data_IF_506563564891
#
_entry.id   IF_506563564891
#
_cell.length_a   1.000
_cell.length_b   1.000
_cell.length_c   1.000
_cell.angle_alpha   90.00
_cell.angle_beta   90.00
_cell.angle_gamma   90.00
#
_symmetry.space_group_name_H-M   'P 1'
#
loop_
_entity.id
_entity.type
_entity.pdbx_description
1 polymer ?
#
# COMPACT_ATOMS: atom_id res chain seq x y z
N UNK A 1 13.95 -27.56 23.80
CA UNK A 1 12.97 -27.70 22.98
C UNK A 1 11.06 -26.92 23.90
N UNK A 2 10.78 -25.83 23.55
CA UNK A 2 9.89 -25.38 24.37
C UNK A 2 9.18 -24.72 23.00
N UNK A 3 7.80 -25.78 22.56
CA UNK A 3 7.10 -25.54 21.76
C UNK A 3 6.10 -24.42 22.45
N UNK A 4 6.56 -23.07 21.83
CA UNK A 4 5.24 -21.92 22.40
C UNK A 4 4.07 -22.38 21.49
N UNK A 5 3.05 -22.74 22.02
CA UNK A 5 1.39 -22.93 21.54
C UNK A 5 1.12 -21.28 21.44
N UNK A 6 1.00 -21.37 19.45
CA UNK A 6 0.39 -20.02 19.26
C UNK A 6 -1.04 -19.88 19.59
N UNK A 7 -1.10 -18.28 20.68
CA UNK A 7 -2.49 -18.44 21.05
C UNK A 7 -3.83 -18.60 19.80
N UNK A 8 -4.81 -18.97 20.28
CA UNK A 8 -6.50 -19.10 19.40
C UNK A 8 -6.22 -18.08 18.42
N UNK A 9 -6.30 -17.29 18.91
CA UNK A 9 -6.33 -15.66 18.05
C UNK A 9 -5.84 -16.13 16.81
N UNK A 10 -4.79 -16.37 16.43
CA UNK A 10 -3.88 -16.95 15.33
C UNK A 10 -4.59 -17.60 13.98
N UNK A 11 -5.54 -18.35 14.09
CA UNK A 11 -6.63 -18.86 12.94
C UNK A 11 -7.23 -17.93 12.13
N UNK A 12 -7.98 -16.87 13.33
CA UNK A 12 -9.26 -16.20 12.66
C UNK A 12 -8.65 -15.15 11.54
N UNK A 13 -7.45 -14.11 11.59
CA UNK A 13 -6.79 -13.62 10.54
C UNK A 13 -6.83 -14.81 9.22
N UNK A 14 -6.42 -15.82 9.58
CA UNK A 14 -5.75 -16.58 7.99
C UNK A 14 -7.30 -17.22 7.40
N UNK A 15 -7.91 -17.35 8.16
CA UNK A 15 -9.25 -17.77 7.55
C UNK A 15 -9.63 -16.45 6.99
N UNK A 16 -9.89 -15.38 7.31
CA UNK A 16 -10.40 -13.92 6.81
C UNK A 16 -9.66 -13.93 5.28
N UNK A 17 -8.08 -14.25 5.69
CA UNK A 17 -7.64 -13.95 3.98
C UNK A 17 -7.48 -15.21 3.13
N UNK A 18 -7.89 -16.53 3.73
CA UNK A 18 -8.21 -17.84 2.93
C UNK A 18 -9.51 -17.76 2.60
N UNK A 19 -10.56 -17.37 3.15
CA UNK A 19 -11.38 -16.51 2.55
C UNK A 19 -11.79 -15.46 1.50
N UNK A 20 -10.69 -14.58 1.81
CA UNK A 20 -10.71 -13.59 0.37
C UNK A 20 -10.30 -14.20 -0.76
N UNK A 21 -9.38 -15.45 -0.64
CA UNK A 21 -8.36 -15.49 -2.07
C UNK A 21 -9.69 -16.20 -2.31
N UNK A 22 -10.39 -17.25 -1.96
CA UNK A 22 -11.61 -18.28 -2.51
C UNK A 22 -12.82 -17.05 -2.66
N UNK A 23 -12.89 -15.97 -2.79
CA UNK A 23 -14.02 -15.61 -3.43
C UNK A 23 -13.30 -14.28 -4.68
N UNK A 24 -12.39 -14.27 -4.56
CA UNK A 24 -11.28 -13.79 -5.50
C UNK A 24 -11.80 -14.71 -6.67
N UNK A 25 -11.01 -16.08 -6.33
CA UNK A 25 -11.00 -17.44 -7.29
C UNK A 25 -12.66 -17.06 -8.00
N UNK A 26 -13.56 -17.30 -6.96
CA UNK A 26 -14.91 -17.01 -7.23
C UNK A 26 -15.59 -16.24 -8.50
N UNK A 27 -14.90 -14.72 -8.02
CA UNK A 27 -15.69 -14.10 -8.73
C UNK A 27 -14.47 -14.09 -10.24
N UNK A 28 -13.85 -14.54 -10.50
CA UNK A 28 -12.93 -14.29 -11.84
C UNK A 28 -12.98 -16.13 -12.33
N UNK A 29 -13.98 -17.11 -11.72
CA UNK A 29 -14.26 -18.14 -12.12
C UNK A 29 -13.11 -19.14 -12.71
N UNK A 30 -12.80 -19.56 -13.59
CA UNK A 30 -12.17 -20.92 -13.68
C UNK A 30 -10.91 -20.36 -14.42
N UNK A 31 -10.84 -19.28 -15.16
CA UNK A 31 -9.90 -18.15 -15.90
C UNK A 31 -8.77 -17.70 -14.67
N UNK A 32 -8.42 -18.07 -13.75
CA UNK A 32 -7.43 -17.59 -12.61
C UNK A 32 -6.46 -18.25 -12.64
N UNK A 33 -5.15 -17.96 -12.92
CA UNK A 33 -4.05 -18.70 -11.97
C UNK A 33 -3.28 -17.62 -10.89
N UNK A 34 -3.08 -18.40 -10.54
CA UNK A 34 -2.37 -17.92 -9.38
C UNK A 34 -0.70 -18.61 -9.39
N UNK A 35 0.47 -17.88 -9.55
CA UNK A 35 2.23 -17.90 -9.35
C UNK A 35 2.84 -17.26 -7.81
N UNK A 36 3.54 -17.81 -7.68
CA UNK A 36 3.68 -19.41 -7.96
C UNK A 36 3.29 -20.41 -7.30
N UNK A 37 3.07 -21.76 -7.70
CA UNK A 37 2.03 -22.62 -7.20
C UNK A 37 2.65 -23.97 -6.80
N UNK A 38 1.87 -25.25 -6.95
CA UNK A 38 2.69 -26.54 -6.72
C UNK A 38 3.05 -26.71 -7.97
N UNK A 39 3.01 -26.41 -9.32
CA UNK A 39 3.23 -27.07 -10.57
C UNK A 39 4.46 -25.68 -11.11
N UNK A 40 4.48 -25.03 -10.38
CA UNK A 40 5.10 -23.92 -11.52
C UNK A 40 5.58 -22.74 -10.38
N UNK A 41 6.89 -22.99 -10.41
CA UNK A 41 8.44 -22.11 -9.34
C UNK A 41 8.51 -21.25 -10.01
N UNK A 42 9.38 -20.10 -9.05
CA UNK A 42 9.91 -19.30 -9.49
C UNK A 42 10.37 -18.32 -10.65
N UNK A 43 10.81 -19.70 -11.68
CA UNK A 43 11.06 -19.14 -12.93
C UNK A 43 9.86 -19.07 -13.76
N UNK A 44 8.68 -19.58 -14.18
CA UNK A 44 7.41 -19.54 -14.57
C UNK A 44 7.18 -18.19 -14.05
N UNK A 45 6.68 -18.29 -12.79
CA UNK A 45 6.33 -16.69 -12.85
C UNK A 45 7.13 -15.23 -13.52
N UNK A 46 8.75 -15.38 -12.83
CA UNK A 46 9.05 -14.24 -13.56
C UNK A 46 9.44 -14.27 -15.16
N UNK A 47 8.84 -15.49 -15.65
CA UNK A 47 9.00 -15.44 -17.44
C UNK A 47 6.99 -15.03 -17.66
N UNK A 48 6.31 -15.35 -17.03
CA UNK A 48 5.16 -15.33 -16.91
C UNK A 48 4.86 -13.75 -16.80
N UNK A 49 5.46 -13.23 -15.93
CA UNK A 49 5.35 -11.55 -15.31
C UNK A 49 5.59 -10.82 -16.63
N UNK A 50 7.03 -11.55 -17.42
CA UNK A 50 8.02 -10.77 -17.82
C UNK A 50 7.59 -10.95 -19.24
N UNK A 51 6.11 -11.69 -19.43
CA UNK A 51 5.98 -11.88 -20.99
C UNK A 51 4.87 -10.43 -21.37
N UNK A 52 5.31 -10.22 -22.56
CA UNK A 52 4.71 -9.04 -23.56
C UNK A 52 2.78 -9.36 -23.65
N UNK A 53 2.50 -10.35 -23.41
CA UNK A 53 0.48 -10.69 -23.14
C UNK A 53 0.20 -10.46 -21.75
N UNK A 54 0.96 -10.39 -21.25
CA UNK A 54 0.56 -10.14 -19.65
C UNK A 54 0.67 -9.05 -19.25
N UNK A 55 0.05 -7.85 -19.92
CA UNK A 55 0.39 -6.80 -19.49
C UNK A 55 -1.41 -5.57 -19.41
N UNK A 56 -2.34 -6.53 -20.00
CA UNK A 56 -3.50 -6.24 -19.35
C UNK A 56 -3.89 -6.15 -17.99
N UNK A 57 -4.63 -4.73 -17.55
CA UNK A 57 -4.65 -4.24 -16.20
C UNK A 57 -6.00 -4.30 -15.35
N UNK A 58 -7.45 -3.91 -16.30
CA UNK A 58 -8.31 -3.98 -15.53
C UNK A 58 -9.25 -4.50 -16.77
N UNK A 59 -9.84 -4.53 -18.06
CA UNK A 59 -10.37 -5.08 -19.12
C UNK A 59 -10.42 -6.24 -19.17
N UNK A 60 -11.94 -6.80 -18.98
CA UNK A 60 -12.43 -8.21 -18.78
C UNK A 60 -12.33 -8.93 -17.66
N UNK A 61 -11.74 -8.88 -16.74
CA UNK A 61 -11.53 -9.32 -15.55
C UNK A 61 -12.32 -8.84 -14.17
N UNK A 62 -13.55 -9.15 -13.60
CA UNK A 62 -14.18 -9.55 -12.56
C UNK A 62 -13.62 -8.45 -11.09
N UNK A 63 -12.25 -8.46 -11.06
CA UNK A 63 -11.22 -8.66 -9.85
C UNK A 63 -11.14 -6.97 -9.86
N UNK A 64 -11.20 -6.69 -10.91
CA UNK A 64 -10.87 -5.33 -11.61
C UNK A 64 -12.09 -4.19 -10.82
N UNK A 65 -13.28 -5.01 -11.08
CA UNK A 65 -14.68 -4.28 -10.71
C UNK A 65 -13.98 -4.00 -8.71
N UNK A 66 -13.48 -4.95 -7.97
CA UNK A 66 -13.54 -4.62 -6.83
C UNK A 66 -12.29 -3.83 -6.76
N UNK A 67 -11.23 -4.07 -6.99
CA UNK A 67 -10.18 -2.96 -7.02
C UNK A 67 -10.68 -1.58 -7.01
N UNK A 68 -11.56 -1.43 -8.42
CA UNK A 68 -12.11 0.38 -8.77
C UNK A 68 -12.73 0.35 -7.66
N UNK A 69 -13.65 -0.38 -7.09
CA UNK A 69 -14.41 -0.22 -5.87
C UNK A 69 -13.88 0.50 -5.00
N UNK A 70 -12.66 -0.20 -4.50
CA UNK A 70 -11.96 0.51 -3.03
C UNK A 70 -11.18 1.34 -3.14
N UNK A 71 -10.24 1.56 -4.32
CA UNK A 71 -9.20 2.62 -4.79
C UNK A 71 -9.69 4.31 -4.72
N UNK A 72 -9.20 4.84 -5.17
CA UNK A 72 -9.65 6.36 -5.20
C UNK A 72 -10.48 6.23 -6.08
N UNK A 73 -11.56 7.24 -6.20
CA UNK A 73 -11.88 7.81 -7.31
C UNK A 73 -10.82 7.97 -8.77
N UNK A 74 -11.35 7.96 -9.87
CA UNK A 74 -10.20 7.77 -11.27
C UNK A 74 -9.25 6.88 -11.54
N UNK A 75 -9.49 5.50 -11.14
CA UNK A 75 -9.14 3.93 -11.49
C UNK A 75 -8.75 3.80 -13.07
N UNK A 76 -9.23 4.46 -13.90
CA UNK A 76 -9.65 4.78 -14.77
C UNK A 76 -8.34 5.48 -15.70
N UNK A 77 -7.69 6.31 -15.14
CA UNK A 77 -6.27 7.33 -15.17
C UNK A 77 -5.44 6.95 -14.22
N UNK A 78 -5.63 5.66 -13.43
CA UNK A 78 -4.43 5.48 -12.49
C UNK A 78 -3.53 4.60 -13.10
N UNK A 79 -2.11 4.98 -12.29
CA UNK A 79 -1.15 4.17 -13.72
C UNK A 79 -1.27 2.92 -13.68
N UNK A 80 -1.61 2.03 -12.57
CA UNK A 80 -1.57 0.30 -12.81
C UNK A 80 -3.11 0.41 -13.45
N UNK A 81 -3.78 1.18 -13.60
CA UNK A 81 -4.86 0.41 -14.10
C UNK A 81 -5.48 0.64 -15.70
N UNK A 82 -4.73 1.83 -15.93
CA UNK A 82 -4.39 2.12 -17.49
C UNK A 82 -3.85 0.82 -18.22
N UNK A 83 -4.61 0.66 -19.28
CA UNK A 83 -4.57 -0.18 -20.28
C UNK A 83 -2.99 0.06 -21.10
N UNK A 84 -2.49 -0.86 -21.60
CA UNK A 84 -1.64 -0.70 -22.45
C UNK A 84 -1.27 0.26 -23.75
N UNK A 85 -0.73 1.40 -23.36
CA UNK A 85 -0.75 2.02 -24.74
C UNK A 85 -0.50 3.93 -24.43
N UNK A 86 -0.63 4.43 -25.19
CA UNK A 86 -0.11 5.87 -25.22
C UNK A 86 -0.51 6.68 -24.48
N UNK A 87 -1.07 6.96 -23.64
CA UNK A 87 -2.44 7.53 -22.64
C UNK A 87 -1.43 6.95 -20.93
N UNK A 88 -1.52 5.37 -21.15
CA UNK A 88 -0.25 4.93 -19.81
C UNK A 88 0.75 5.76 -20.09
N UNK A 89 1.74 5.78 -21.06
CA UNK A 89 3.21 6.11 -21.54
C UNK A 89 3.22 7.50 -20.90
N UNK A 90 2.48 8.34 -21.64
CA UNK A 90 2.37 9.63 -20.63
C UNK A 90 2.26 9.71 -19.65
N UNK A 91 1.35 9.24 -18.76
CA UNK A 91 1.01 8.96 -17.59
C UNK A 91 2.27 9.00 -16.59
N UNK A 92 2.95 7.22 -16.85
CA UNK A 92 3.96 6.82 -16.32
C UNK A 92 5.35 7.91 -17.04
N UNK A 93 5.18 8.47 -17.82
CA UNK A 93 6.21 9.68 -18.18
C UNK A 93 6.40 10.57 -17.36
N UNK A 94 5.03 11.01 -17.21
CA UNK A 94 5.33 12.44 -16.18
C UNK A 94 5.37 11.60 -14.75
N UNK A 95 4.54 10.83 -14.12
CA UNK A 95 4.81 10.22 -12.83
C UNK A 95 6.49 10.37 -12.40
N UNK A 96 6.98 9.55 -13.85
CA UNK A 96 8.67 9.07 -13.53
C UNK A 96 9.18 10.68 -13.10
N UNK A 97 9.02 11.88 -13.90
CA UNK A 97 9.10 13.15 -13.78
C UNK A 97 8.90 13.81 -12.89
N UNK A 98 7.82 13.73 -12.18
CA UNK A 98 7.47 14.77 -10.79
C UNK A 98 8.46 13.60 -10.07
N UNK A 99 8.38 11.95 -10.11
CA UNK A 99 9.42 11.89 -8.79
C UNK A 99 10.56 12.27 -9.11
N UNK A 100 11.14 12.21 -10.08
CA UNK A 100 12.62 12.30 -10.30
C UNK A 100 13.38 13.88 -9.80
N UNK A 101 13.53 13.50 -8.46
CA UNK A 101 14.70 14.69 -7.32
C UNK A 101 16.07 14.32 -7.25
N UNK A 102 16.88 15.03 -7.12
CA UNK A 102 18.66 14.55 -6.29
C UNK A 102 17.97 14.06 -4.94
N UNK A 103 18.44 13.23 -4.65
CA UNK A 103 18.88 11.71 -4.05
C UNK A 103 18.72 13.07 -1.96
N UNK A 104 19.62 14.22 -2.12
CA UNK A 104 19.31 14.91 -1.36
C UNK A 104 18.65 15.54 -0.72
N UNK A 105 17.94 16.18 -2.19
CA UNK A 105 17.01 17.16 -1.94
C UNK A 105 15.51 16.13 -1.37
N UNK A 106 15.48 14.94 -2.22
CA UNK A 106 14.20 14.20 -1.38
C UNK A 106 14.55 13.57 -0.26
N UNK A 107 15.30 13.54 0.57
CA UNK A 107 16.35 13.01 1.59
C UNK A 107 15.61 14.34 2.69
N UNK A 108 16.14 15.61 2.36
CA UNK A 108 15.96 16.66 2.99
C UNK A 108 14.10 16.71 3.11
N UNK A 109 13.50 16.81 1.78
CA UNK A 109 11.80 16.84 2.10
C UNK A 109 11.63 15.86 3.12
N UNK A 110 11.94 14.45 3.07
CA UNK A 110 11.82 13.95 3.81
C UNK A 110 11.80 13.57 5.28
N UNK A 111 13.09 14.23 5.93
CA UNK A 111 13.33 14.31 6.76
C UNK A 111 12.80 15.43 7.44
N UNK A 112 12.29 16.81 7.08
CA UNK A 112 11.56 17.81 7.54
C UNK A 112 10.01 17.00 7.55
N UNK A 113 9.54 16.53 6.82
CA UNK A 113 7.80 16.54 6.84
C UNK A 113 8.07 15.34 8.19
N UNK A 114 9.26 14.03 8.37
CA UNK A 114 9.48 13.31 9.10
C UNK A 114 9.42 14.19 10.54
N UNK A 115 10.34 14.41 10.63
CA UNK A 115 10.49 15.54 12.07
C UNK A 115 9.53 16.43 12.57
N UNK A 116 8.81 17.06 11.63
CA UNK A 116 7.34 17.94 12.26
C UNK A 116 6.45 17.24 12.64
N UNK A 117 5.94 15.87 12.13
CA UNK A 117 5.30 15.25 13.12
C UNK A 117 5.94 14.90 14.04
N UNK A 118 7.34 14.30 14.16
CA UNK A 118 7.44 13.39 15.27
C UNK A 118 7.75 14.59 16.74
N UNK A 119 7.52 16.50 16.32
CA UNK A 119 8.26 17.23 17.02
C UNK A 119 6.43 17.25 17.90
N UNK A 120 5.51 16.79 17.24
CA UNK A 120 4.26 16.82 18.20
C UNK A 120 4.24 15.59 19.12
N UNK A 121 5.31 14.76 19.29
CA UNK A 121 5.28 13.49 19.91
C UNK A 121 6.11 13.96 21.07
N UNK A 122 5.41 13.86 22.96
CA UNK A 122 6.17 13.86 23.95
C UNK A 122 7.59 13.46 24.07
N UNK A 123 8.56 14.05 24.17
CA UNK A 123 9.67 13.47 24.50
C UNK A 123 9.86 13.44 26.46
N UNK A 124 8.99 13.59 27.36
CA UNK A 124 9.00 13.57 28.68
C UNK A 124 8.31 11.96 29.08
N UNK A 125 7.48 11.48 28.44
CA UNK A 125 7.10 10.18 28.23
C UNK A 125 7.01 9.36 27.51
N UNK A 126 6.50 7.67 27.90
CA UNK A 126 6.63 6.40 26.80
C UNK A 126 4.72 7.35 25.93
N UNK A 127 5.08 6.84 25.04
CA UNK A 127 3.70 7.16 24.09
C UNK A 127 3.15 5.89 23.08
N UNK A 128 2.14 5.38 23.59
CA UNK A 128 1.70 4.40 22.58
C UNK A 128 1.07 5.32 21.39
N UNK A 129 1.43 4.77 20.15
CA UNK A 129 1.07 5.10 18.68
C UNK A 129 0.80 4.38 18.18
N UNK A 130 -0.21 4.46 17.17
CA UNK A 130 0.10 3.65 15.90
C UNK A 130 1.01 4.28 14.50
N UNK A 131 1.99 3.56 14.32
CA UNK A 131 3.07 3.92 13.49
C UNK A 131 2.19 4.67 12.31
N UNK A 132 1.71 3.86 11.15
CA UNK A 132 1.22 4.08 10.39
C UNK A 132 0.41 5.62 10.28
N UNK A 133 -0.43 5.83 11.41
CA UNK A 133 -1.41 6.77 11.63
C UNK A 133 -0.36 8.06 11.90
N UNK A 134 0.02 7.42 12.23
CA UNK A 134 1.69 8.67 13.15
C UNK A 134 2.33 9.65 11.50
N UNK A 135 2.75 8.62 11.33
CA UNK A 135 3.13 9.15 9.60
C UNK A 135 2.82 9.19 8.41
N UNK A 136 1.10 8.61 8.48
CA UNK A 136 0.43 8.81 7.56
C UNK A 136 0.72 10.75 6.86
N UNK A 137 0.36 11.65 8.08
CA UNK A 137 0.27 13.36 7.93
C UNK A 137 1.95 13.77 7.25
N UNK A 138 2.99 13.18 7.49
CA UNK A 138 4.40 13.09 7.41
C UNK A 138 4.45 12.86 5.34
N UNK A 139 4.24 11.52 4.98
CA UNK A 139 4.07 11.36 3.96
C UNK A 139 3.12 12.14 3.05
N UNK A 140 2.19 12.52 3.97
CA UNK A 140 1.01 13.50 2.73
C UNK A 140 1.39 14.92 2.68
N UNK A 141 2.50 15.40 3.30
CA UNK A 141 3.25 16.88 3.37
C UNK A 141 4.42 16.60 2.26
N UNK A 142 4.92 15.17 2.36
CA UNK A 142 6.19 14.80 1.42
C UNK A 142 5.82 15.06 -0.62
N UNK A 143 4.34 14.07 -0.06
CA UNK A 143 3.71 13.96 -1.50
C UNK A 143 3.26 15.25 -1.91
N UNK A 144 2.79 15.85 -1.00
CA UNK A 144 2.13 17.40 -1.33
C UNK A 144 3.42 18.31 -2.19
N UNK A 145 4.60 18.14 -1.20
CA UNK A 145 5.51 19.04 -1.91
C UNK A 145 6.68 18.67 -3.30
N UNK A 146 6.35 17.30 -3.42
CA UNK A 146 6.60 16.49 -4.60
C UNK A 146 5.83 17.25 -6.10
N UNK A 147 4.60 17.21 -5.47
CA UNK A 147 4.09 17.28 -7.14
C UNK A 147 3.89 18.91 -7.12
N UNK A 148 3.30 20.08 -5.98
CA UNK A 148 3.52 21.57 -5.89
C UNK A 148 4.32 22.50 -6.02
N UNK A 149 5.93 21.40 -5.50
CA UNK A 149 6.74 22.24 -5.33
C UNK A 149 6.92 23.64 -4.14
N UNK A 150 6.51 22.94 -3.12
CA UNK A 150 5.79 24.03 -2.06
C UNK A 150 5.43 23.45 -0.67
N UNK A 151 5.60 23.85 0.28
CA UNK A 151 5.20 23.55 1.92
C UNK A 151 3.82 23.01 1.49
N UNK A 152 3.33 21.94 2.00
CA UNK A 152 1.91 21.59 2.70
C UNK A 152 1.08 22.22 3.45
N UNK A 153 0.20 23.00 2.86
CA UNK A 153 -0.30 23.87 4.06
C UNK A 153 -1.49 22.83 4.71
N UNK A 154 -1.90 23.55 6.00
CA UNK A 154 -2.57 22.05 7.13
C UNK A 154 -3.14 21.49 6.48
N UNK A 155 -4.40 21.88 5.68
CA UNK A 155 -6.06 21.86 5.59
C UNK A 155 -5.75 20.80 4.37
N UNK A 156 -4.62 21.37 3.39
CA UNK A 156 -4.46 20.16 2.43
C UNK A 156 -3.81 19.03 2.66
N UNK A 157 -2.90 19.12 3.84
CA UNK A 157 -2.02 17.84 4.46
C UNK A 157 -3.96 17.15 5.19
N UNK A 158 -4.45 17.72 5.69
CA UNK A 158 -5.77 17.18 6.37
C UNK A 158 -6.56 16.36 5.38
N UNK A 159 -6.78 17.44 4.05
CA UNK A 159 -7.72 16.22 3.06
C UNK A 159 -7.09 15.03 2.31
N UNK A 160 -5.94 15.11 2.51
CA UNK A 160 -4.77 14.14 1.48
C UNK A 160 -4.59 13.18 2.55
N UNK A 161 -4.78 13.09 3.88
CA UNK A 161 -4.65 12.13 5.19
C UNK A 161 -6.23 11.08 4.74
N UNK A 162 -7.20 12.58 5.18
CA UNK A 162 -8.49 12.15 5.28
C UNK A 162 -8.61 10.90 4.20
N UNK A 163 -8.21 11.18 2.79
CA UNK A 163 -8.32 10.53 1.73
C UNK A 163 -7.73 8.93 1.95
N UNK A 164 -6.56 8.96 2.15
CA UNK A 164 -5.37 7.94 2.00
C UNK A 164 -6.13 7.10 3.34
N UNK A 165 -6.36 7.56 4.38
CA UNK A 165 -6.88 6.68 5.37
C UNK A 165 -8.50 6.18 4.61
N UNK A 166 -9.29 6.37 4.51
CA UNK A 166 -10.24 6.03 4.01
C UNK A 166 -10.29 5.14 2.83
N UNK A 167 -9.43 5.47 1.66
CA UNK A 167 -8.88 4.26 0.57
C UNK A 167 -8.23 2.74 1.37
N UNK A 168 -7.25 2.84 2.58
CA UNK A 168 -6.63 1.82 2.62
C UNK A 168 -7.61 1.35 3.86
N UNK A 169 -8.70 1.90 4.81
CA UNK A 169 -9.35 1.26 5.80
C UNK A 169 -10.49 0.47 4.51
N UNK A 170 -10.97 1.01 3.38
CA UNK A 170 -11.76 0.17 2.52
C UNK A 170 -11.41 -0.35 1.94
N UNK A 171 -9.97 -0.52 1.60
CA UNK A 171 -9.23 -2.21 0.82
C UNK A 171 -9.26 -3.67 2.04
N UNK A 172 -8.84 -3.04 3.22
CA UNK A 172 -8.63 -3.54 4.34
C UNK A 172 -10.08 -3.96 4.46
N UNK A 173 -11.00 -4.02 4.43
CA UNK A 173 -12.53 -4.28 4.75
C UNK A 173 -12.45 -3.68 6.01
N UNK A 174 -11.85 -2.91 6.95
CA UNK A 174 -11.84 -2.57 8.14
C UNK A 174 -12.95 -1.17 8.41
N UNK A 175 -13.60 -0.56 7.20
CA UNK A 175 -14.43 -0.14 7.20
C UNK A 175 -15.53 0.45 5.90
N UNK A 176 -16.11 1.29 5.44
CA UNK A 176 -16.93 2.02 4.44
C UNK A 176 -16.18 2.74 3.98
N UNK A 177 -16.55 2.94 2.43
CA UNK A 177 -16.11 3.91 2.09
C UNK A 177 -16.64 5.23 2.17
N UNK A 178 -15.64 6.40 1.85
CA UNK A 178 -16.22 7.46 2.57
C UNK A 178 -16.46 8.91 1.35
N UNK A 179 -17.09 8.93 0.33
CA UNK A 179 -17.44 9.26 -1.19
C UNK A 179 -16.85 10.83 -1.12
N UNK A 180 -17.88 11.48 -0.01
CA UNK A 180 -17.33 12.71 0.22
C UNK A 180 -15.97 13.34 0.33
N UNK A 181 -15.31 12.16 1.54
CA UNK A 181 -14.16 12.57 1.97
C UNK A 181 -13.25 12.61 0.38
N UNK A 182 -13.01 11.87 -0.54
CA UNK A 182 -12.44 11.56 -1.59
C UNK A 182 -13.00 13.00 -2.74
N UNK A 183 -14.19 13.22 -3.08
CA UNK A 183 -14.91 14.26 -3.52
C UNK A 183 -13.91 15.72 -3.09
N UNK A 184 -13.74 15.82 -1.72
CA UNK A 184 -13.50 16.77 -1.26
C UNK A 184 -12.05 17.18 -1.89
N UNK A 185 -10.93 16.22 -1.97
CA UNK A 185 -9.95 16.25 -2.45
C UNK A 185 -9.92 16.62 -4.20
N UNK A 186 -10.36 15.49 -4.38
CA UNK A 186 -10.56 16.12 -6.20
C UNK A 186 -10.96 16.95 -6.66
N UNK A 187 -12.12 18.24 -5.66
CA UNK A 187 -12.45 19.02 -6.21
C UNK A 187 -11.23 20.31 -5.69
N UNK A 188 -10.29 19.73 -4.51
CA UNK A 188 -9.26 20.57 -4.38
C UNK A 188 -8.52 20.77 -5.15
N UNK A 189 -8.06 19.69 -6.15
CA UNK A 189 -6.78 19.19 -6.59
C UNK A 189 -7.65 20.02 -8.09
N UNK A 190 -8.29 20.13 -8.59
CA UNK A 190 -8.80 20.41 -9.51
C UNK A 190 -9.07 22.32 -9.58
N UNK A 191 -9.45 22.93 -8.57
CA UNK A 191 -8.80 24.55 -7.85
C UNK A 191 -7.88 24.79 -8.13
N UNK A 192 -6.82 23.80 -7.71
CA UNK A 192 -5.34 24.09 -7.95
C UNK A 192 -4.29 23.76 -8.70
N UNK A 193 -5.30 22.85 -10.12
CA UNK A 193 -4.42 23.04 -11.06
C UNK A 193 -5.37 24.33 -12.04
N UNK A 194 -6.48 24.50 -11.94
CA UNK A 194 -7.27 25.79 -12.89
C UNK A 194 -6.52 26.96 -12.25
N UNK A 195 -5.80 26.63 -11.13
CA UNK A 195 -4.99 28.17 -10.63
C UNK A 195 -3.31 28.25 -10.78
N UNK A 196 -3.27 26.91 -11.82
CA UNK A 196 -1.61 27.21 -12.09
C UNK A 196 -0.78 26.50 -11.28
N UNK A 197 -1.23 26.56 -10.01
CA UNK A 197 -0.29 26.08 -8.91
C UNK A 197 0.47 24.76 -9.21
N UNK A 198 0.22 23.76 -10.35
CA UNK A 198 1.34 22.38 -10.49
C UNK A 198 1.89 22.73 -11.56
N UNK A 199 3.14 23.02 -10.98
CA UNK A 199 4.81 23.48 -11.89
C UNK A 199 4.91 22.36 -12.57
N UNK A 200 4.58 21.24 -13.09
CA UNK A 200 4.51 20.02 -13.31
C UNK A 200 3.70 20.02 -15.08
N UNK A 201 4.19 19.96 -16.06
CA UNK A 201 3.66 19.65 -17.23
C UNK A 201 2.44 18.12 -16.97
N UNK A 202 1.43 18.34 -16.83
CA UNK A 202 0.14 17.38 -16.59
C UNK A 202 0.08 16.54 -17.65
N UNK A 203 -0.24 15.09 -17.72
CA UNK A 203 -0.64 14.08 -19.07
C UNK A 203 -1.43 15.39 -20.15
N UNK A 204 -1.32 15.67 -21.55
CA UNK A 204 -2.12 16.14 -22.25
C UNK A 204 -2.86 15.13 -22.65
N UNK A 205 -3.16 13.96 -22.83
CA UNK A 205 -4.04 13.08 -23.07
C UNK A 205 -5.05 13.00 -22.11
N UNK A 206 -5.31 13.38 -21.01
CA UNK A 206 -5.84 13.52 -19.59
C UNK A 206 -6.62 15.06 -19.73
N UNK A 207 -8.05 14.78 -19.68
CA UNK A 207 -8.49 16.19 -19.34
C UNK A 207 -8.21 16.70 -18.11
N UNK A 208 -8.83 18.26 -17.64
CA UNK A 208 -8.59 18.71 -16.30
C UNK A 208 -9.02 17.93 -15.27
N UNK A 209 -10.09 17.44 -15.65
CA UNK A 209 -10.68 16.80 -14.35
C UNK A 209 -10.42 15.43 -14.22
N UNK A 210 -9.67 14.63 -15.03
CA UNK A 210 -8.87 13.31 -14.95
C UNK A 210 -7.51 13.89 -14.61
N UNK A 211 -6.39 14.91 -14.62
CA UNK A 211 -5.64 15.08 -13.96
C UNK A 211 -5.61 15.48 -12.56
N UNK A 212 -6.73 15.95 -11.90
CA UNK A 212 -7.10 16.11 -10.69
C UNK A 212 -7.23 15.01 -10.11
N UNK A 213 -7.93 13.67 -10.87
CA UNK A 213 -7.73 12.20 -10.30
C UNK A 213 -6.44 11.67 -10.39
N UNK A 214 -5.55 11.59 -11.49
CA UNK A 214 -4.44 11.35 -11.37
C UNK A 214 -3.69 11.63 -10.45
N UNK A 215 -3.73 12.82 -10.11
CA UNK A 215 -2.91 13.27 -8.46
C UNK A 215 -3.15 12.61 -7.56
N UNK A 216 -4.63 12.82 -7.52
CA UNK A 216 -5.12 11.77 -6.14
C UNK A 216 -5.01 10.53 -6.18
N UNK A 217 -5.02 10.02 -6.99
CA UNK A 217 -4.90 8.06 -7.53
C UNK A 217 -3.14 7.96 -6.92
N UNK A 218 -2.57 8.66 -7.69
CA UNK A 218 -1.10 8.58 -7.64
C UNK A 218 0.23 8.59 -6.58
N UNK A 219 -0.64 10.33 -5.99
CA UNK A 219 0.64 11.10 -4.95
C UNK A 219 -0.32 10.76 -3.60
N UNK A 220 -1.51 11.27 -4.16
CA UNK A 220 -2.18 11.21 -2.77
C UNK A 220 -2.85 10.35 -1.81
N UNK A 221 -2.97 9.26 -2.67
CA UNK A 221 -3.59 7.70 -2.63
C UNK A 221 -1.94 6.92 -2.12
N UNK A 222 -1.94 6.37 -3.46
CA UNK A 222 -0.86 5.04 -3.84
C UNK A 222 0.38 5.63 -3.12
N UNK A 223 0.98 7.17 -2.96
CA UNK A 223 2.17 6.88 -2.43
C UNK A 223 2.23 7.34 -1.27
N UNK A 224 1.10 8.24 -0.46
CA UNK A 224 1.07 8.68 0.63
C UNK A 224 0.83 6.80 1.47
N UNK A 225 0.10 6.34 1.21
CA UNK A 225 -0.38 4.96 1.55
C UNK A 225 0.90 4.35 1.41
N UNK A 226 1.52 3.62 0.77
CA UNK A 226 2.52 2.67 0.64
C UNK A 226 3.48 3.41 1.32
N UNK A 227 4.09 4.23 0.97
CA UNK A 227 5.20 5.08 2.26
C UNK A 227 4.86 4.86 4.03
N UNK A 228 3.45 5.18 3.59
CA UNK A 228 2.75 5.12 5.53
C UNK A 228 3.00 3.48 6.17
N UNK A 229 2.61 2.69 5.04
CA UNK A 229 3.14 1.36 5.55
C UNK A 229 4.01 0.87 5.22
N UNK A 230 5.39 1.03 4.46
CA UNK A 230 6.36 0.60 4.56
C UNK A 230 6.92 0.99 6.09
N UNK A 231 7.14 2.23 5.81
CA UNK A 231 7.51 3.13 7.27
C UNK A 231 7.28 2.39 8.16
N UNK A 232 5.47 1.68 8.85
CA UNK A 232 5.20 0.84 9.44
C UNK A 232 5.43 -0.28 9.80
N UNK A 233 5.96 -0.83 9.11
CA UNK A 233 6.25 -2.45 8.57
C UNK A 233 7.67 -2.33 8.96
N UNK A 234 8.79 -1.33 9.09
CA UNK A 234 10.30 -1.32 9.01
C UNK A 234 10.25 -0.97 10.84
N UNK A 235 9.65 0.22 10.96
CA UNK A 235 9.72 0.71 12.71
C UNK A 235 9.44 -0.54 13.55
N UNK A 236 7.80 -1.02 13.01
CA UNK A 236 7.54 -2.49 13.72
C UNK A 236 8.45 -3.60 13.62
N UNK A 237 9.00 -4.24 13.02
CA UNK A 237 10.07 -4.90 12.56
C UNK A 237 10.81 -4.50 13.71
N UNK A 238 11.59 -3.55 13.72
CA UNK A 238 12.92 -2.80 14.51
C UNK A 238 12.29 -3.20 16.14
N UNK A 239 10.75 -2.50 16.79
CA UNK A 239 10.09 -3.04 18.02
C UNK A 239 10.10 -4.35 18.01
N UNK A 240 10.09 -5.03 17.25
CA UNK A 240 10.10 -6.04 17.90
C UNK A 240 11.68 -7.41 17.61
N UNK A 241 12.62 -6.14 17.34
CA UNK A 241 13.69 -7.21 17.42
C UNK A 241 15.06 -6.04 17.91
N UNK A 242 14.51 -6.36 18.96
CA UNK A 242 15.49 -4.72 19.60
C UNK A 242 16.99 -5.32 19.72
N UNK A 243 17.59 -6.52 19.33
CA UNK A 243 19.23 -6.81 19.10
C UNK A 243 19.43 -5.55 17.50
N UNK A 244 18.25 -5.69 16.86
CA UNK A 244 18.53 -5.06 15.18
C UNK A 244 18.54 -4.12 15.18
N UNK A 245 17.53 -3.27 16.16
CA UNK A 245 17.51 -1.96 16.99
C UNK A 245 18.64 -1.34 17.60
N UNK A 246 18.93 -1.82 18.31
CA UNK A 246 20.17 -1.55 19.02
C UNK A 246 21.39 -1.25 18.36
N UNK A 247 21.88 -2.32 17.11
CA UNK A 247 22.67 -1.97 16.06
C UNK A 247 22.81 -0.77 15.50
N UNK A 248 21.65 -0.96 15.04
CA UNK A 248 21.64 0.90 14.33
C UNK A 248 21.93 1.80 14.89
N UNK A 249 21.24 1.80 16.43
CA UNK A 249 21.41 3.21 17.42
C UNK A 249 22.86 3.25 18.17
N UNK A 250 23.35 1.91 17.45
CA UNK A 250 24.96 2.08 17.81
C UNK A 250 25.81 2.89 16.74
N UNK A 251 25.20 2.40 15.68
CA UNK A 251 26.15 2.84 14.27
C UNK A 251 24.71 3.37 12.83
N UNK A 252 24.67 4.74 13.58
CA UNK A 252 22.98 5.51 12.49
C UNK A 252 23.72 5.50 11.43
N UNK A 253 24.89 5.15 10.93
CA UNK A 253 25.91 5.56 9.54
C UNK A 253 26.07 4.52 8.55
N UNK A 254 25.93 3.55 9.54
CA UNK A 254 25.47 2.18 8.49
C UNK A 254 24.08 2.07 7.75
N UNK A 255 24.20 2.86 6.62
CA UNK A 255 23.77 3.07 4.95
C UNK A 255 23.42 1.35 5.01
N UNK A 256 24.26 0.50 4.75
CA UNK A 256 24.18 -0.47 4.26
C UNK A 256 22.96 -1.59 5.05
N UNK A 257 23.57 -1.63 6.53
CA UNK A 257 22.83 -2.26 7.13
C UNK A 257 21.15 -1.91 7.36
N UNK A 258 21.32 -0.60 7.41
CA UNK A 258 19.58 -0.31 7.66
C UNK A 258 18.65 -0.60 6.11
N UNK A 259 19.84 -0.64 4.79
CA UNK A 259 19.28 -1.00 3.88
C UNK A 259 18.93 -2.42 4.07
N UNK A 260 19.90 -3.00 4.17
CA UNK A 260 19.33 -4.81 4.87
C UNK A 260 18.27 -5.24 5.49
N UNK A 261 18.04 -3.98 6.21
CA UNK A 261 17.10 -4.20 7.15
C UNK A 261 15.66 -3.98 6.58
N UNK A 262 15.53 -2.54 5.86
CA UNK A 262 14.56 -2.33 5.25
C UNK A 262 14.46 -3.24 3.73
N UNK A 263 15.39 -4.12 3.41
CA UNK A 263 15.18 -5.54 2.31
C UNK A 263 14.35 -6.33 2.79
N UNK A 264 14.86 -6.96 4.50
CA UNK A 264 14.56 -8.27 4.76
C UNK A 264 12.90 -7.87 4.91
N UNK A 265 12.33 -6.59 5.54
CA UNK A 265 11.47 -6.05 5.58
C UNK A 265 10.34 -6.33 4.76
N UNK A 266 10.30 -5.52 3.69
CA UNK A 266 10.05 -5.39 2.67
C UNK A 266 10.32 -7.14 1.72
N UNK A 267 10.78 -7.74 2.27
CA UNK A 267 10.50 -9.30 1.44
C UNK A 267 9.67 -9.79 2.60
N UNK A 268 9.66 -9.80 3.64
CA UNK A 268 8.68 -10.46 4.79
C UNK A 268 7.60 -9.91 4.41
N UNK A 269 6.94 -8.54 4.58
CA UNK A 269 5.52 -7.84 4.99
C UNK A 269 5.92 -6.95 3.06
N UNK A 270 5.55 -7.37 2.17
CA UNK A 270 5.45 -7.06 1.08
C UNK A 270 4.09 -6.22 1.08
N UNK A 271 4.55 -4.90 -0.08
CA UNK A 271 3.17 -4.21 0.83
C UNK A 271 2.24 -4.48 -0.61
N UNK A 272 2.01 -5.39 -1.50
CA UNK A 272 1.74 -5.95 -2.41
C UNK A 272 1.89 -7.17 -2.09
N UNK A 273 0.44 -8.33 -1.83
CA UNK A 273 0.25 -9.38 -1.82
C UNK A 273 0.37 -10.25 -2.73
N UNK A 274 -0.59 -9.37 -3.56
CA UNK A 274 -0.87 -10.31 -5.23
C UNK A 274 -1.06 -9.32 -5.85
N UNK A 275 -0.68 -9.31 -7.11
CA UNK A 275 -0.73 -7.92 -8.50
C UNK A 275 -1.52 -9.38 -9.50
N UNK A 276 -2.23 -8.59 -9.92
CA UNK A 276 -2.94 -9.32 -11.04
C UNK A 276 -2.82 -8.43 -11.86
N UNK A 277 -2.79 -9.46 -13.30
CA UNK A 277 -2.41 -9.08 -14.74
C UNK A 277 -3.56 -9.89 -15.66
N UNK A 278 -3.94 -8.92 -16.77
CA UNK A 278 -4.72 -10.18 -17.67
C UNK A 278 -4.23 -10.01 -18.82
N UNK A 279 -3.95 -11.50 -19.17
CA UNK A 279 -3.36 -12.25 -20.80
C UNK A 279 -3.76 -11.46 -21.84
N UNK A 280 -3.34 -10.50 -22.52
CA UNK A 280 -4.04 -10.11 -24.09
C UNK A 280 -3.68 -10.38 -25.32
N UNK A 281 -3.11 -11.70 -25.08
CA UNK A 281 -2.81 -12.96 -25.85
C UNK A 281 -2.54 -13.98 -25.58
N UNK A 282 -2.09 -15.43 -25.59
CA UNK A 282 -1.89 -16.83 -25.40
C UNK A 282 -0.36 -16.60 -24.80
N UNK A 283 -0.33 -17.47 -24.11
CA UNK A 283 0.89 -17.43 -22.12
C UNK A 283 1.01 -18.90 -22.45
N UNK A 284 2.61 -19.42 -22.45
CA UNK A 284 2.76 -20.62 -22.40
C UNK A 284 2.97 -20.72 -21.11
N UNK A 285 2.67 -21.05 -20.42
CA UNK A 285 2.93 -22.14 -18.81
C UNK A 285 3.70 -22.97 -18.68
N UNK A 286 3.90 -23.98 -19.18
CA UNK A 286 4.87 -25.23 -19.44
C UNK A 286 4.52 -25.84 -20.99
N UNK A 287 4.74 -27.12 -20.81
CA UNK A 287 4.95 -27.43 -22.90
C UNK A 287 3.61 -27.97 -22.68
N UNK A 288 2.64 -27.95 -21.68
CA UNK A 288 1.43 -28.54 -22.20
C UNK A 288 0.22 -27.49 -21.78
N UNK A 289 1.13 -26.63 -20.94
CA UNK A 289 -0.61 -25.62 -20.58
C UNK A 289 -0.17 -24.14 -20.96
N UNK A 290 -1.14 -23.70 -22.20
CA UNK A 290 -1.44 -22.57 -22.48
C UNK A 290 -2.39 -21.31 -22.01
N UNK A 291 -2.20 -20.61 -21.55
CA UNK A 291 -3.71 -19.80 -20.93
C UNK A 291 -4.12 -18.98 -22.19
N UNK A 292 -5.37 -18.67 -22.32
CA UNK A 292 -5.46 -17.95 -23.64
C UNK A 292 -5.58 -16.28 -22.89
N UNK A 293 -6.01 -15.62 -24.29
CA UNK A 293 -6.55 -14.25 -24.35
C UNK A 293 -7.37 -14.61 -22.80
N UNK A 294 -7.59 -13.06 -22.15
CA UNK A 294 -8.47 -13.25 -20.79
C UNK A 294 -8.55 -13.23 -19.64
N UNK A 295 -7.67 -14.11 -20.00
CA UNK A 295 -6.86 -15.23 -18.05
C UNK A 295 -6.41 -14.09 -17.34
N UNK A 296 -6.81 -14.51 -15.91
CA UNK A 296 -6.32 -13.67 -15.01
C UNK A 296 -5.03 -14.42 -14.17
N UNK A 297 -4.18 -13.66 -14.67
CA UNK A 297 -2.79 -14.25 -13.49
C UNK A 297 -2.53 -13.20 -12.35
N UNK A 298 -2.67 -14.21 -11.28
CA UNK A 298 -2.46 -13.59 -9.71
C UNK A 298 -1.00 -14.22 -9.74
N UNK A 299 -0.11 -12.91 -9.17
CA UNK A 299 0.77 -13.12 -8.88
C UNK A 299 1.22 -12.74 -7.33
N UNK A 300 1.52 -14.14 -6.85
CA UNK A 300 1.65 -13.79 -5.19
C UNK A 300 3.48 -13.56 -4.61
N UNK A 301 3.25 -12.07 -4.07
CA UNK A 301 4.69 -11.89 -4.08
C UNK A 301 5.32 -12.36 -2.61
N UNK A 302 4.50 -12.52 -1.64
CA UNK A 302 4.99 -13.20 -0.66
C UNK A 302 5.35 -14.62 -1.02
N UNK A 303 4.76 -15.49 -1.55
CA UNK A 303 5.33 -16.98 -2.23
C UNK A 303 6.65 -16.74 -2.87
N UNK A 304 6.95 -15.56 -3.79
CA UNK A 304 7.78 -15.61 -4.21
C UNK A 304 9.12 -15.38 -3.59
N UNK A 305 8.89 -14.59 -2.88
CA UNK A 305 9.97 -13.72 -2.15
C UNK A 305 10.14 -14.84 -0.77
N UNK A 306 9.47 -16.33 -0.54
CA UNK A 306 9.96 -17.01 -0.02
C UNK A 306 10.95 -18.06 -0.32
N UNK A 307 10.51 -18.05 -1.75
CA UNK A 307 11.58 -19.23 -2.16
C UNK A 307 13.34 -18.86 -2.33
N UNK A 308 14.11 -20.04 -2.34
CA UNK A 308 15.37 -19.45 -2.60
C UNK A 308 16.09 -18.98 -1.13
N UNK A 309 15.47 -18.76 0.28
CA UNK A 309 15.81 -18.40 1.57
C UNK A 309 15.85 -19.70 2.17
N UNK A 310 16.91 -19.83 3.01
CA UNK A 310 16.87 -20.37 4.30
C UNK A 310 16.04 -19.96 5.34
N UNK A 311 15.22 -20.32 5.77
CA UNK A 311 14.76 -20.02 7.19
C UNK A 311 13.28 -18.52 6.81
N UNK A 312 12.58 -18.79 5.59
CA UNK A 312 12.14 -17.92 4.62
C UNK A 312 10.77 -16.93 5.73
N UNK A 313 10.44 -17.37 6.54
CA UNK A 313 9.36 -16.88 7.94
C UNK A 313 10.45 -16.15 9.13
N UNK A 314 11.83 -16.30 8.94
CA UNK A 314 12.99 -15.87 10.17
C UNK A 314 12.80 -14.07 9.70
N UNK A 315 13.13 -12.98 10.23
CA UNK A 315 13.50 -11.85 10.10
C UNK A 315 15.11 -12.01 10.26
N UNK A 316 16.13 -12.04 9.38
CA UNK A 316 17.23 -12.03 9.26
C UNK A 316 17.69 -10.99 8.06
N UNK A 317 18.04 -9.41 8.94
CA UNK A 317 18.41 -8.82 7.84
C UNK A 317 20.28 -8.68 7.33
N UNK A 318 21.26 -9.62 8.12
CA UNK A 318 22.22 -10.24 7.94
C UNK A 318 22.28 -10.95 6.60
N UNK A 319 21.19 -11.93 6.37
CA UNK A 319 21.40 -13.04 5.15
C UNK A 319 21.89 -11.96 4.14
N UNK A 320 21.13 -11.08 4.27
CA UNK A 320 22.05 -9.96 2.60
C UNK A 320 23.01 -9.70 2.40
N UNK A 321 24.11 -9.89 4.14
CA UNK A 321 25.22 -9.86 3.27
C UNK A 321 26.08 -10.96 2.46
N UNK A 322 24.95 -12.10 2.04
CA UNK A 322 25.63 -13.47 1.46
C UNK A 322 24.83 -12.66 -0.21
N UNK A 323 26.06 -13.02 -1.01
CA UNK A 323 25.56 -13.34 -2.73
C UNK A 323 24.62 -13.99 -2.60
N UNK A 324 24.03 -15.03 -2.26
CA UNK A 324 23.11 -15.70 -2.55
C UNK A 324 21.77 -15.36 -2.25
N UNK A 325 21.52 -15.18 -1.11
CA UNK A 325 20.30 -14.57 -0.53
C UNK A 325 20.01 -13.08 -1.76
N UNK A 326 20.91 -12.39 -1.91
CA UNK A 326 20.84 -11.40 -2.87
C UNK A 326 20.45 -11.75 -4.70
N UNK A 327 20.74 -13.20 -4.46
CA UNK A 327 20.13 -13.41 -5.82
C UNK A 327 19.03 -14.28 -6.04
N UNK A 328 18.54 -14.53 -4.43
CA UNK A 328 17.45 -15.40 -4.33
C UNK A 328 16.16 -14.51 -4.86
N UNK A 329 14.34 -14.53 -5.41
CA UNK A 329 13.68 -14.13 -5.60
C UNK A 329 13.26 -13.04 -4.64
N UNK A 330 13.44 -11.57 -5.46
CA UNK A 330 13.02 -10.24 -4.36
C UNK A 330 12.72 -9.44 -5.22
N UNK A 331 11.31 -8.75 -4.94
CA UNK A 331 11.24 -8.03 -6.37
C UNK A 331 10.05 -6.84 -5.68
N UNK A 332 10.56 -6.42 -4.53
CA UNK A 332 9.37 -5.10 -3.70
C UNK A 332 9.18 -3.92 -4.56
N UNK A 333 9.60 -3.84 -5.90
CA UNK A 333 8.86 -2.59 -6.57
C UNK A 333 8.32 -3.44 -7.85
N UNK A 334 8.10 -4.76 -7.75
CA UNK A 334 7.58 -5.63 -9.22
C UNK A 334 8.85 -5.65 -10.05
N UNK A 335 8.26 -6.69 -11.16
CA UNK A 335 9.71 -6.74 -12.26
C UNK A 335 10.25 -6.09 -13.14
N UNK A 336 11.01 -5.61 -13.60
CA UNK A 336 11.56 -4.49 -14.08
C UNK A 336 10.74 -4.29 -15.66
N UNK A 337 10.46 -5.75 -16.33
CA UNK A 337 9.99 -5.50 -17.94
C UNK A 337 8.06 -5.36 -17.59
N UNK A 338 7.38 -5.29 -16.46
CA UNK A 338 6.23 -5.37 -16.39
C UNK A 338 6.00 -4.10 -15.63
N UNK A 339 6.10 -2.75 -16.03
CA UNK A 339 5.95 -1.81 -15.27
C UNK A 339 5.78 -1.42 -13.74
N UNK A 340 7.34 -1.41 -13.10
CA UNK A 340 7.83 -1.64 -11.99
C UNK A 340 7.33 0.00 -11.33
N UNK A 341 7.38 -0.40 -9.81
CA UNK A 341 7.43 0.82 -9.39
C UNK A 341 7.76 2.25 -9.91
N UNK A 342 7.22 3.11 -9.93
CA UNK A 342 8.12 4.42 -10.35
C UNK A 342 8.78 4.87 -9.15
N UNK A 343 8.71 4.83 -7.71
CA UNK A 343 9.19 5.40 -6.65
C UNK A 343 10.20 4.18 -6.51
N UNK A 344 11.05 3.58 -7.69
CA UNK A 344 11.64 2.70 -6.89
C UNK A 344 13.03 2.95 -6.52
N UNK A 345 13.48 4.02 -6.94
CA UNK A 345 14.69 5.07 -6.73
C UNK A 345 14.31 5.47 -5.80
N UNK A 346 13.57 6.73 -5.00
CA UNK A 346 13.10 7.20 -4.32
C UNK A 346 12.79 7.22 -2.86
N UNK A 347 12.02 5.42 -3.10
CA UNK A 347 11.48 4.84 -1.61
C UNK A 347 12.48 4.54 -0.92
N UNK A 348 13.73 4.07 -1.31
CA UNK A 348 14.64 3.23 -0.49
C UNK A 348 14.91 4.95 0.25
N UNK A 349 15.59 5.80 0.20
CA UNK A 349 15.97 7.10 0.35
C UNK A 349 15.11 7.77 1.34
N UNK A 350 13.93 7.88 1.14
CA UNK A 350 13.03 8.24 2.02
C UNK A 350 12.41 7.84 3.00
N UNK A 351 12.76 5.96 2.80
CA UNK A 351 12.33 5.28 4.27
C UNK A 351 13.67 5.27 5.25
N UNK A 352 14.96 4.67 4.51
CA UNK A 352 16.00 5.28 5.18
C UNK A 352 16.04 6.57 6.38
N UNK A 353 15.74 7.74 5.64
CA UNK A 353 15.52 8.66 6.49
C UNK A 353 14.82 9.11 7.22
N UNK A 354 13.22 8.42 7.34
CA UNK A 354 11.96 7.91 8.38
C UNK A 354 12.72 7.47 9.72
N UNK A 355 13.16 6.31 8.89
CA UNK A 355 13.83 5.31 9.84
C UNK A 355 14.88 6.22 10.83
N UNK A 356 15.85 6.63 10.77
CA UNK A 356 16.70 7.46 10.95
C UNK A 356 16.11 8.30 12.23
N UNK A 357 15.42 9.40 11.23
CA UNK A 357 14.67 10.36 12.40
C UNK A 357 13.54 9.90 13.27
N UNK A 358 12.84 8.65 13.23
CA UNK A 358 12.68 8.09 14.65
C UNK A 358 13.43 7.31 15.72
N UNK A 359 14.49 7.11 15.05
CA UNK A 359 15.47 5.78 15.74
C UNK A 359 16.55 7.26 16.79
N UNK A 360 16.73 8.04 16.39
CA UNK A 360 17.57 9.26 16.87
C UNK A 360 16.81 9.70 18.54
N UNK A 361 15.37 9.88 17.90
CA UNK A 361 14.52 10.56 19.09
C UNK A 361 13.90 9.71 19.89
N UNK A 362 13.82 8.00 19.05
CA UNK A 362 12.59 6.97 20.23
C UNK A 362 13.49 5.47 19.92
N UNK A 363 13.60 5.11 21.06
CA UNK A 363 13.41 3.62 21.22
C UNK A 363 12.07 2.98 20.72
N UNK A 364 11.95 2.02 20.44
CA UNK A 364 10.86 1.68 20.08
C UNK A 364 10.73 0.29 20.73
N UNK A 365 9.12 -0.19 20.84
CA UNK A 365 8.92 -1.40 21.83
C UNK A 365 7.30 -2.03 21.13
N UNK A 366 7.54 -3.18 21.11
CA UNK A 366 5.95 -3.24 20.73
C UNK A 366 5.87 -5.10 20.46
N UNK A 367 4.08 -5.35 21.15
CA UNK A 367 4.00 -6.91 21.26
C UNK A 367 3.09 -7.02 20.38
N UNK A 368 3.06 -6.15 19.63
CA UNK A 368 1.84 -6.85 18.78
C UNK A 368 2.33 -7.49 17.91
N UNK A 369 1.24 -8.05 17.21
CA UNK A 369 1.55 -9.45 16.02
C UNK A 369 1.78 -8.26 14.39
N UNK A 370 2.96 -8.83 13.97
CA UNK A 370 3.46 -8.42 12.30
C UNK A 370 3.33 -9.24 11.31
N UNK A 371 2.31 -8.78 10.73
CA UNK A 371 1.65 -9.54 9.64
C UNK A 371 1.10 -8.49 8.64
N UNK A 372 1.59 -9.06 7.45
CA UNK A 372 1.82 -8.10 5.85
C UNK A 372 0.51 -7.02 5.71
N UNK A 373 -0.51 -7.38 6.48
CA UNK A 373 -1.54 -6.17 5.93
C UNK A 373 -1.73 -5.39 7.54
N UNK A 374 -1.20 -5.56 8.72
CA UNK A 374 -0.55 -4.55 9.80
C UNK A 374 -2.43 -3.85 9.67
N UNK A 375 -3.51 -4.66 10.00
CA UNK A 375 -4.90 -4.33 10.17
C UNK A 375 -5.33 -3.13 11.29
N UNK A 376 -4.27 -3.69 12.27
CA UNK A 376 -3.78 -2.69 13.28
C UNK A 376 -3.70 -1.34 13.32
N UNK A 377 -2.77 -1.14 12.24
CA UNK A 377 -1.71 -0.10 12.34
C UNK A 377 -0.63 -0.06 12.83
N UNK A 378 0.32 -0.99 13.09
CA UNK A 378 1.16 -1.27 13.73
C UNK A 378 1.36 -0.18 15.37
N UNK A 379 0.49 -0.78 16.02
CA UNK A 379 0.76 -0.42 17.25
C UNK A 379 2.73 -0.43 17.83
N UNK A 380 2.75 0.73 18.61
CA UNK A 380 4.21 0.82 19.21
C UNK A 380 4.34 1.56 20.36
N UNK A 381 5.34 1.37 21.32
CA UNK A 381 5.75 2.51 22.17
C UNK A 381 7.05 3.32 21.81
N UNK A 382 6.60 4.53 21.68
CA UNK A 382 7.82 5.30 21.35
C UNK A 382 8.29 5.56 22.77
N UNK A 383 9.43 5.37 23.01
CA UNK A 383 10.02 5.50 24.23
C UNK A 383 11.60 6.88 23.85
N UNK A 384 11.17 7.95 24.25
CA UNK A 384 12.44 8.78 24.65
C UNK A 384 13.92 8.38 24.75
N UNK A 385 14.73 8.56 23.85
CA UNK A 385 15.81 8.42 24.27
C UNK A 385 16.51 8.34 25.44
N UNK A 386 16.07 9.70 26.20
CA UNK A 386 16.59 10.34 27.54
C UNK A 386 16.01 9.21 28.46
N UNK A 387 15.17 8.98 28.28
CA UNK A 387 13.88 8.58 29.31
C UNK A 387 14.42 6.70 29.76
N UNK A 388 14.72 6.46 30.65
CA UNK A 388 15.14 5.10 31.35
C UNK A 388 13.34 4.95 31.97
N UNK A 389 12.33 3.97 31.25
CA UNK A 389 11.50 3.86 31.96
C UNK A 389 11.24 2.80 32.79
N UNK A 390 10.49 2.86 34.35
CA UNK A 390 10.71 1.67 35.11
C UNK A 390 9.88 0.59 34.57
N UNK A 391 11.01 -0.51 34.76
CA UNK A 391 10.37 -2.13 34.18
C UNK A 391 9.40 -2.72 34.31
N UNK A 392 8.80 -2.39 35.97
CA UNK A 392 7.02 -2.41 35.81
C UNK A 392 5.99 -1.85 35.09
N UNK A 393 6.71 -0.33 34.83
CA UNK A 393 5.26 0.32 33.99
C UNK A 393 5.52 -0.03 32.53
N UNK A 394 6.66 -0.44 31.81
CA UNK A 394 7.02 -1.02 30.49
C UNK A 394 6.61 -2.22 30.34
N UNK A 395 6.93 -2.95 31.36
CA UNK A 395 5.87 -4.15 31.03
C UNK A 395 4.35 -4.52 31.47
N UNK A 396 4.22 -3.68 31.89
CA UNK A 396 2.50 -3.11 32.12
C UNK A 396 1.82 -2.61 30.53
N UNK A 397 2.52 -1.66 30.64
CA UNK A 397 2.22 -1.30 28.72
C UNK A 397 2.22 -2.00 27.83
N UNK A 398 3.19 -3.44 27.97
CA UNK A 398 3.65 -4.66 26.97
C UNK A 398 2.50 -5.14 26.79
N UNK A 399 2.15 -5.80 28.38
CA UNK A 399 0.89 -6.08 28.35
C UNK A 399 -1.00 -5.98 27.91
N UNK A 400 -0.41 -4.50 28.05
CA UNK A 400 -1.82 -3.75 27.76
C UNK A 400 -1.84 -3.63 26.34
N UNK A 401 -0.62 -3.78 25.48
CA UNK A 401 -0.53 -3.68 24.12
C UNK A 401 -1.21 -5.30 23.56
N UNK A 402 -0.65 -6.00 24.11
CA UNK A 402 -0.87 -7.47 23.66
C UNK A 402 -2.25 -7.75 24.09
N UNK A 403 -2.27 -7.39 25.22
CA UNK A 403 -4.48 -7.86 25.61
C UNK A 403 -5.18 -7.08 24.38
N UNK A 404 -4.94 -5.80 24.01
CA UNK A 404 -5.45 -4.96 23.27
C UNK A 404 -5.52 -6.07 21.51
N UNK A 405 -4.11 -5.93 21.76
CA UNK A 405 -4.13 -6.18 19.95
C UNK A 405 -5.19 -7.83 19.83
N UNK A 406 -4.81 -8.67 20.67
CA UNK A 406 -5.59 -9.46 20.34
C UNK A 406 -7.30 -9.38 20.14
N UNK A 407 -8.16 -8.48 21.49
CA UNK A 407 -9.28 -8.26 21.40
C UNK A 407 -9.61 -7.55 20.27
N UNK A 408 -8.30 -6.63 19.74
CA UNK A 408 -8.85 -6.18 18.47
C UNK A 408 -9.04 -6.57 17.20
N UNK A 409 -8.11 -8.14 17.22
CA UNK A 409 -7.98 -9.32 16.14
C UNK A 409 -9.23 -10.00 16.07
N UNK A 410 -9.67 -10.20 16.94
CA UNK A 410 -11.17 -10.79 16.73
C UNK A 410 -12.37 -9.55 16.36
N UNK A 411 -12.87 -8.16 17.09
CA UNK A 411 -13.13 -7.55 16.60
C UNK A 411 -12.97 -7.27 14.74
N UNK A 412 -11.98 -6.75 14.18
CA UNK A 412 -11.50 -7.05 12.82
C UNK A 412 -11.33 -7.77 12.01
N UNK A 413 -11.33 -8.69 12.70
CA UNK A 413 -11.90 -10.03 12.18
C UNK A 413 -13.07 -10.42 11.53
N UNK A 414 -14.11 -10.16 12.45
CA UNK A 414 -15.84 -9.72 12.38
C UNK A 414 -15.89 -8.82 11.38
N UNK A 415 -15.56 -7.57 11.90
CA UNK A 415 -15.61 -7.04 10.54
C UNK A 415 -14.88 -6.72 9.39
N UNK A 416 -14.50 -7.21 8.98
CA UNK A 416 -13.40 -7.65 7.60
C UNK A 416 -14.03 -8.59 6.81
N UNK A 417 -15.09 -9.96 7.67
CA UNK A 417 -16.05 -10.47 7.21
C UNK A 417 -17.62 -9.56 6.58
N UNK A 418 -17.84 -9.26 7.67
CA UNK A 418 -19.13 -8.44 7.39
C UNK A 418 -19.22 -7.30 6.08
N UNK A 419 -18.13 -6.52 6.55
CA UNK A 419 -17.75 -4.88 5.64
C UNK A 419 -17.35 -5.47 4.25
N UNK A 420 -16.67 -6.83 4.17
CA UNK A 420 -15.81 -7.32 3.10
C UNK A 420 -17.30 -7.70 1.96
N UNK A 421 -17.82 -8.62 2.51
CA UNK A 421 -19.52 -9.30 1.68
C UNK A 421 -19.86 -7.85 1.81
N UNK A 422 -20.29 -7.03 2.29
CA UNK A 422 -20.67 -6.00 1.92
C UNK A 422 -20.66 -5.42 0.96
N UNK A 423 -19.09 -4.81 1.15
CA UNK A 423 -18.36 -4.10 -0.29
C UNK A 423 -18.31 -5.09 -1.44
N UNK A 424 -18.05 -5.81 -1.30
CA UNK A 424 -18.09 -7.29 -2.45
C UNK A 424 -19.09 -7.47 -3.46
N UNK A 425 -20.20 -7.94 -2.89
CA UNK A 425 -21.91 -7.67 -3.21
C UNK A 425 -22.05 -6.41 -4.14
N UNK A 426 -21.76 -5.04 -3.50
CA UNK A 426 -22.11 -4.23 -4.10
C UNK A 426 -21.04 -3.72 -5.13
N UNK A 427 -19.82 -3.87 -5.21
CA UNK A 427 -18.77 -3.78 -6.04
C UNK A 427 -19.41 -4.49 -7.17
N UNK A 428 -19.80 -5.72 -7.17
CA UNK A 428 -20.08 -6.96 -8.19
C UNK A 428 -21.66 -6.01 -8.99
N UNK A 429 -22.44 -5.45 -8.06
CA UNK A 429 -23.37 -4.93 -8.13
C UNK A 429 -23.66 -3.41 -9.36
N UNK A 430 -22.27 -2.99 -9.02
CA UNK A 430 -22.21 -1.58 -9.97
C UNK A 430 -21.31 -1.85 -11.30
N UNK A 431 -20.47 -2.65 -10.96
CA UNK A 431 -19.74 -3.19 -12.16
C UNK A 431 -18.84 -2.32 -12.86
N UNK A 432 -18.12 -1.05 -11.63
CA UNK A 432 -17.23 0.15 -12.24
C UNK A 432 -16.37 0.25 -13.45
N UNK A 433 -15.13 -1.11 -13.39
CA UNK A 433 -14.48 -1.51 -14.39
C UNK A 433 -15.26 -1.94 -15.69
N UNK A 434 -15.80 -3.04 -16.19
CA UNK A 434 -16.46 -3.39 -16.93
C UNK A 434 -17.45 -2.59 -17.89
N UNK A 435 -18.50 -1.77 -16.46
CA UNK A 435 -19.48 -0.37 -17.59
C UNK A 435 -18.47 0.79 -18.21
N UNK A 436 -17.21 1.09 -17.53
CA UNK A 436 -16.26 1.67 -18.28
C UNK A 436 -16.11 1.27 -19.45
N UNK A 437 -14.95 -0.02 -19.76
CA UNK A 437 -15.23 -0.74 -20.85
C UNK A 437 -16.27 -0.95 -22.00
N UNK A 438 -17.45 -1.19 -21.41
CA UNK A 438 -18.64 -1.96 -22.02
C UNK A 438 -19.04 0.31 -22.88
N UNK A 439 -19.05 0.92 -22.26
CA UNK A 439 -19.27 2.41 -22.83
C UNK A 439 -18.91 2.79 -24.04
N UNK A 440 -18.88 3.26 -24.81
CA UNK A 440 -18.05 3.85 -26.08
C UNK A 440 -17.43 5.42 -25.48
N UNK A 441 -15.99 5.57 -26.48
CA UNK A 441 -15.60 6.76 -25.57
C UNK A 441 -15.98 7.94 -25.35
N UNK A 442 -17.16 8.24 -26.70
CA UNK A 442 -17.84 9.26 -26.99
C UNK A 442 -19.19 9.73 -26.07
N UNK A 443 -18.91 10.09 -24.60
CA UNK A 443 -20.11 10.65 -23.68
C UNK A 443 -19.71 10.27 -22.09
N UNK A 444 -18.80 10.45 -22.30
CA UNK A 444 -18.19 10.16 -20.92
C UNK A 444 -18.26 11.51 -19.89
N UNK A 445 -19.15 12.00 -19.59
CA UNK A 445 -19.44 12.71 -18.17
C UNK A 445 -19.19 12.69 -17.41
N UNK A 446 -18.55 12.88 -16.13
CA UNK A 446 -17.80 12.94 -14.77
C UNK A 446 -19.47 12.03 -14.59
N UNK A 447 -19.25 10.69 -13.94
CA UNK A 447 -20.35 10.44 -12.66
C UNK A 447 -20.86 11.68 -11.87
N UNK A 448 -21.97 12.35 -12.44
CA UNK A 448 -22.75 12.54 -11.44
C UNK A 448 -23.42 11.40 -10.60
N UNK A 449 -23.29 11.59 -9.12
CA UNK A 449 -24.02 10.72 -8.27
C UNK A 449 -25.28 11.30 -8.16
N UNK A 450 -26.51 10.13 -8.13
CA UNK A 450 -27.26 10.65 -8.43
C UNK A 450 -27.64 11.35 -6.69
N UNK A 451 -28.60 12.27 -7.04
CA UNK A 451 -28.76 13.50 -5.94
C UNK A 451 -30.11 12.29 -5.72
N UNK A 452 -30.48 11.62 -4.50
CA UNK A 452 -31.84 11.45 -4.08
C UNK A 452 -32.78 12.41 -4.44
N UNK A 453 -33.22 12.99 -5.38
CA UNK A 453 -34.44 13.86 -5.65
C UNK A 453 -35.59 13.47 -4.52
N UNK A 454 -35.62 14.22 -2.98
CA UNK A 454 -37.02 14.13 -2.13
C UNK A 454 -38.22 14.46 -3.03
N UNK A 455 -39.14 13.74 -3.55
CA UNK A 455 -40.49 14.07 -3.88
C UNK A 455 -41.04 14.54 -2.62
N UNK A 456 -41.17 15.68 -2.70
CA UNK A 456 -42.26 16.23 -1.21
C UNK A 456 -43.78 15.83 -2.12
N UNK A 457 -44.28 14.57 -1.80
CA UNK A 457 -45.53 14.99 -2.10
C UNK A 457 -46.34 16.00 -0.94
N UNK A 458 -46.75 16.90 -2.02
CA UNK A 458 -47.86 18.36 -1.70
C UNK A 458 -48.81 17.27 -1.31
N UNK A 459 -49.80 17.14 -0.27
CA UNK A 459 -51.11 16.68 -0.03
C UNK A 459 -52.00 18.05 -0.22
N UNK A 460 -52.50 17.99 -1.83
CA UNK A 460 -54.01 18.49 -1.17
C UNK A 460 -54.97 18.09 -1.42
N UNK A 461 -56.50 18.39 -0.60
CA UNK A 461 -57.16 17.32 -0.40
C UNK A 461 -57.99 17.01 0.89
#
# INVERSE_FOLDING_TARGET
>A
MSGTRRPASWWLPRTVVALRVRVFEKVNGDRVVTLPNAAHGPEVFERVYAHPAVNGRSAGAGLSDLFWYWLAPGSEVHQEHLEPGERYEEVAATTRRILAGSSAGLAEAAGRAVADVLDTVPLDRVSLVRLRDLLMPAWAAFAYELVFRRPCPPHARDLITAHADDVITALKCTGLRHPRRRARLTAYLGERIAAGDVPHRLPASLSPSEQALYLQGTFFNTAVVQLSEATAHVLLALARHPRVQHRLSEHPDDDRYLAHVIDETLRLYPLFGIAHRITTGEVPLDDTTVLPAGSVVCFSYPDYQATGHERPDEFDPDRWSDPAARRAPYIPFGVAANRPCPAWRASPIVLRVAVREVLSRFRLDSTASHTRSNPHRAPCLLIPRPLIPGGRRLEALRRFVRLRDGVEDVTRGVRQLVLGTVMVLHARRLRPAARYFEEPPSGRCPVAHPTESKTSRERNG
#
